data_IF_381865100657
#
_entry.id   IF_381865100657
#
_cell.length_a   1.000
_cell.length_b   1.000
_cell.length_c   1.000
_cell.angle_alpha   90.00
_cell.angle_beta   90.00
_cell.angle_gamma   90.00
#
_symmetry.space_group_name_H-M   'P 1'
#
loop_
_entity.id
_entity.type
_entity.pdbx_description
1 polymer ?
#
# COMPACT_ATOMS: atom_id res chain seq x y z
N UNK A 1 11.02 11.68 12.41
CA UNK A 1 9.98 10.82 11.47
C UNK A 1 8.45 11.25 11.23
N UNK A 2 8.41 11.93 10.09
CA UNK A 2 6.63 12.32 10.07
C UNK A 2 5.96 11.61 9.62
N UNK A 3 5.14 11.04 10.40
CA UNK A 3 3.89 10.19 9.71
C UNK A 3 2.79 10.82 9.36
N UNK A 4 2.12 10.38 8.35
CA UNK A 4 1.17 10.80 7.52
C UNK A 4 0.08 10.10 7.03
N UNK A 5 -1.11 10.06 7.33
CA UNK A 5 -2.14 9.30 6.94
C UNK A 5 -2.69 9.89 5.74
N UNK A 6 -2.58 8.68 4.32
CA UNK A 6 -2.91 8.86 2.93
C UNK A 6 -4.66 8.77 3.06
N UNK A 7 -5.32 9.99 2.99
CA UNK A 7 -7.01 9.98 3.06
C UNK A 7 -7.57 9.57 1.79
N UNK A 8 -7.00 9.86 0.09
CA UNK A 8 -7.36 9.29 -1.00
C UNK A 8 -7.86 11.18 -1.26
N UNK A 9 -7.76 12.05 -0.29
CA UNK A 9 -8.03 13.67 -0.89
C UNK A 9 -6.76 14.19 -1.17
N UNK A 10 -6.68 15.32 -0.83
CA UNK A 10 -5.22 16.64 -1.10
C UNK A 10 -4.11 15.48 -0.47
N UNK A 11 -3.13 15.78 -1.54
CA UNK A 11 -1.84 15.54 -1.37
C UNK A 11 -1.81 13.89 -1.18
N UNK A 12 -2.68 12.92 -1.66
CA UNK A 12 -3.32 11.57 -2.03
C UNK A 12 -2.10 11.17 -2.92
N UNK A 13 -1.95 9.47 -2.89
CA UNK A 13 -1.19 8.84 -3.66
C UNK A 13 -2.29 8.63 -4.90
N UNK A 14 -4.09 9.17 -4.62
CA UNK A 14 -4.69 8.32 -5.06
C UNK A 14 -4.84 9.17 -6.05
N UNK A 15 -5.72 8.67 -7.40
CA UNK A 15 -6.87 9.64 -7.87
C UNK A 15 -7.83 9.98 -7.23
N UNK A 16 -8.85 11.72 -7.38
CA UNK A 16 -9.58 11.86 -6.43
C UNK A 16 -10.99 11.09 -6.36
N UNK A 17 -11.50 10.94 -5.27
CA UNK A 17 -12.84 10.87 -5.51
C UNK A 17 -13.14 8.58 -5.15
N UNK A 18 -11.96 7.85 -5.52
CA UNK A 18 -11.86 6.53 -5.64
C UNK A 18 -11.91 6.38 -4.02
N UNK A 19 -12.88 4.41 -4.09
CA UNK A 19 -13.39 4.09 -3.07
C UNK A 19 -12.40 3.00 -2.81
N UNK A 20 -11.43 4.08 -1.76
CA UNK A 20 -9.83 3.54 -1.25
C UNK A 20 -10.44 2.49 -0.32
N UNK A 21 -11.74 2.45 0.49
CA UNK A 21 -12.31 1.84 1.23
C UNK A 21 -11.91 2.27 3.09
N UNK A 22 -12.90 2.70 3.73
CA UNK A 22 -12.49 2.84 5.04
C UNK A 22 -12.03 2.34 5.93
N UNK A 23 -11.28 1.08 5.78
CA UNK A 23 -10.50 0.15 6.86
C UNK A 23 -9.24 1.03 6.23
N UNK A 24 -8.70 1.13 5.15
CA UNK A 24 -7.37 1.52 4.86
C UNK A 24 -7.51 3.28 5.17
N UNK A 25 -8.61 4.26 4.81
CA UNK A 25 -8.56 5.59 5.30
C UNK A 25 -8.22 6.19 6.50
N UNK A 26 -8.79 5.04 7.33
CA UNK A 26 -8.49 5.25 8.86
C UNK A 26 -7.58 4.71 9.20
N UNK A 27 -6.97 3.44 8.70
CA UNK A 27 -6.09 2.59 9.28
C UNK A 27 -4.08 2.84 8.83
N UNK A 28 -4.19 3.73 7.62
CA UNK A 28 -3.12 3.64 6.96
C UNK A 28 -2.24 5.20 7.55
N UNK A 29 -0.91 4.37 7.68
CA UNK A 29 0.03 5.86 7.95
C UNK A 29 1.64 5.12 7.23
N UNK A 30 2.15 6.32 6.38
CA UNK A 30 2.99 6.52 5.61
C UNK A 30 4.26 7.30 5.77
N UNK A 31 5.36 6.88 5.97
CA UNK A 31 6.62 8.16 6.51
C UNK A 31 7.75 8.03 5.66
N UNK A 32 7.28 8.54 4.49
CA UNK A 32 8.55 8.96 3.29
C UNK A 32 10.25 9.10 4.39
N UNK A 33 10.93 8.65 3.23
CA UNK A 33 12.64 8.73 4.26
C UNK A 33 13.41 8.95 3.16
N UNK A 34 13.06 8.82 1.83
CA UNK A 34 13.55 9.36 0.64
C UNK A 34 12.51 9.24 -0.37
N UNK A 35 12.73 10.39 -1.67
CA UNK A 35 11.53 10.67 -2.21
C UNK A 35 11.14 12.13 -2.82
N UNK A 36 9.99 12.73 -3.45
CA UNK A 36 9.71 14.05 -3.79
C UNK A 36 9.35 15.22 -2.38
N UNK A 37 8.99 16.29 -2.64
CA UNK A 37 8.67 17.03 -2.04
C UNK A 37 7.73 16.22 -0.31
N UNK A 38 7.86 16.61 0.55
CA UNK A 38 7.67 15.99 1.86
C UNK A 38 8.86 14.54 2.14
N UNK A 39 9.42 14.43 1.70
CA UNK A 39 10.13 13.29 2.34
C UNK A 39 11.83 13.59 2.93
N UNK A 40 11.95 13.08 3.95
CA UNK A 40 13.27 13.51 4.50
C UNK A 40 14.05 14.14 3.78
N UNK A 41 14.91 12.80 2.82
CA UNK A 41 15.79 13.35 1.75
C UNK A 41 15.54 12.86 0.63
N UNK A 42 15.52 14.33 -0.44
CA UNK A 42 14.91 14.56 -1.33
C UNK A 42 15.57 13.87 -2.41
N UNK A 43 14.44 13.04 -3.55
CA UNK A 43 14.76 12.16 -4.66
C UNK A 43 13.73 12.35 -5.94
N UNK A 44 13.98 12.05 -7.26
CA UNK A 44 12.91 12.28 -7.72
C UNK A 44 12.95 10.90 -8.28
N UNK A 45 13.86 9.98 -8.21
CA UNK A 45 14.07 8.58 -8.62
C UNK A 45 13.62 7.51 -8.02
N UNK A 46 14.15 7.50 -6.93
CA UNK A 46 13.78 6.57 -5.77
C UNK A 46 12.85 7.15 -4.86
N UNK A 47 11.50 6.12 -4.19
CA UNK A 47 10.87 6.94 -2.99
C UNK A 47 11.39 5.34 -2.10
N UNK A 48 11.13 6.07 -1.07
CA UNK A 48 11.16 4.63 -0.13
C UNK A 48 10.63 5.54 1.42
N UNK A 49 9.80 4.26 2.08
CA UNK A 49 9.28 4.72 3.25
C UNK A 49 9.00 3.56 4.26
N UNK A 50 8.81 4.27 4.91
CA UNK A 50 7.86 2.73 5.93
C UNK A 50 6.51 3.06 6.05
N UNK A 51 5.55 2.17 5.67
CA UNK A 51 4.67 1.66 5.93
C UNK A 51 3.52 0.95 6.22
N UNK A 52 2.57 1.77 7.18
CA UNK A 52 2.18 1.07 8.39
C UNK A 52 0.30 0.66 7.72
N UNK A 53 -0.12 -0.55 8.19
CA UNK A 53 -1.73 -0.44 8.22
C UNK A 53 -1.60 -0.87 10.07
N UNK A 54 -3.01 -0.19 10.24
CA UNK A 54 -3.56 -0.90 11.34
C UNK A 54 -4.05 -2.20 11.32
N UNK A 55 -4.53 -3.29 12.29
CA UNK A 55 -5.17 -4.20 11.95
C UNK A 55 -6.48 -4.27 11.32
N UNK A 56 -7.25 -5.70 11.05
CA UNK A 56 -7.74 -5.58 10.42
C UNK A 56 -8.53 -4.87 9.25
N UNK A 57 -7.22 -4.20 8.60
CA UNK A 57 -7.21 -3.62 7.30
C UNK A 57 -7.46 -4.35 6.28
N UNK A 58 -8.26 -3.81 5.27
CA UNK A 58 -8.35 -3.86 3.64
C UNK A 58 -7.72 -2.99 2.69
N UNK A 59 -6.44 -3.08 2.60
CA UNK A 59 -6.13 -2.41 1.07
C UNK A 59 -6.71 -2.91 0.10
N UNK A 60 -7.24 -2.17 -0.56
CA UNK A 60 -7.85 -2.79 -1.78
C UNK A 60 -7.29 -2.76 -3.00
N UNK A 61 -7.47 -3.52 -4.19
CA UNK A 61 -6.83 -3.83 -4.99
C UNK A 61 -6.60 -2.05 -5.68
N UNK A 62 -5.48 -2.14 -5.50
CA UNK A 62 -5.05 -0.80 -6.55
C UNK A 62 -3.53 -1.30 -7.59
N UNK A 63 -3.50 -0.45 -8.15
CA UNK A 63 -2.59 -0.20 -9.54
C UNK A 63 -2.04 1.01 -9.73
N UNK A 64 -0.31 1.07 -10.15
CA UNK A 64 0.45 2.54 -10.23
C UNK A 64 1.51 1.97 -11.20
N UNK A 65 2.31 3.22 -11.74
CA UNK A 65 3.15 3.09 -13.06
C UNK A 65 4.41 2.37 -12.39
N UNK A 66 5.04 2.91 -11.54
CA UNK A 66 6.31 2.92 -10.31
C UNK A 66 5.74 1.36 -10.35
N UNK A 67 6.86 0.75 -10.35
CA UNK A 67 7.28 -0.72 -9.75
C UNK A 67 7.79 -0.28 -8.46
N UNK A 68 6.71 -1.78 -7.57
CA UNK A 68 6.66 -1.79 -6.25
C UNK A 68 7.56 -2.61 -5.38
N UNK A 69 8.39 -2.44 -4.40
CA UNK A 69 8.77 -3.90 -3.26
C UNK A 69 8.25 -3.51 -2.16
N UNK A 70 7.72 -4.30 -1.56
CA UNK A 70 7.77 -4.33 0.03
C UNK A 70 8.94 -5.21 0.62
N UNK A 71 9.14 -5.31 1.94
CA UNK A 71 9.81 -6.20 2.77
C UNK A 71 9.22 -5.72 3.96
N UNK A 72 8.51 -6.35 4.57
CA UNK A 72 7.66 -6.60 5.54
C UNK A 72 8.05 -7.24 6.72
N UNK A 73 7.99 -6.01 7.82
CA UNK A 73 8.82 -6.34 8.99
C UNK A 73 7.62 -6.61 10.36
N UNK A 74 6.57 -7.08 9.77
CA UNK A 74 5.39 -8.02 10.15
C UNK A 74 4.73 -8.66 9.66
N UNK A 75 3.55 -10.14 10.03
CA UNK A 75 2.77 -10.62 9.15
C UNK A 75 2.53 -11.39 10.73
N UNK A 76 1.68 -12.73 9.88
CA UNK A 76 1.10 -12.96 8.77
C UNK A 76 0.57 -11.69 8.46
N UNK A 77 0.74 -11.80 6.46
CA UNK A 77 0.12 -10.79 5.93
C UNK A 77 -0.56 -10.92 4.49
N UNK A 78 -1.52 -10.98 4.27
CA UNK A 78 -2.48 -11.74 2.98
C UNK A 78 -1.79 -10.15 1.98
N UNK A 79 -1.45 -11.38 0.40
CA UNK A 79 -1.27 -10.07 -0.59
C UNK A 79 -2.39 -10.79 -1.87
N UNK A 80 -2.85 -9.69 -2.61
CA UNK A 80 -3.19 -10.54 -3.96
C UNK A 80 -2.37 -10.05 -4.88
N UNK A 81 -1.98 -10.67 -5.68
CA UNK A 81 -0.77 -10.26 -6.99
C UNK A 81 -1.63 -10.43 -8.01
N UNK A 82 -2.12 -9.60 -9.38
CA UNK A 82 -2.76 -9.46 -10.22
C UNK A 82 -4.27 -10.12 -9.87
N UNK A 83 -4.33 -11.22 -10.83
CA UNK A 83 -5.74 -12.12 -10.93
C UNK A 83 -5.60 -13.31 -9.89
N UNK A 84 -4.49 -13.15 -9.34
CA UNK A 84 -4.36 -14.61 -8.43
C UNK A 84 -4.60 -14.79 -6.97
N UNK A 85 -5.32 -15.69 -6.58
CA UNK A 85 -5.64 -16.50 -5.36
C UNK A 85 -4.91 -15.29 -4.40
N UNK A 86 -5.30 -14.94 -3.00
CA UNK A 86 -5.03 -14.56 -2.12
C UNK A 86 -3.58 -15.31 -1.26
N UNK A 87 -2.21 -14.79 -0.78
CA UNK A 87 -1.40 -15.65 -0.62
C UNK A 87 -0.44 -15.16 0.98
N UNK A 88 -0.79 -15.64 2.02
CA UNK A 88 -0.10 -15.10 2.97
C UNK A 88 1.48 -14.82 3.06
N UNK A 89 2.18 -14.34 3.92
CA UNK A 89 3.33 -14.25 3.63
C UNK A 89 3.65 -13.99 5.46
N UNK A 90 4.97 -13.99 6.02
CA UNK A 90 5.59 -14.02 7.16
C UNK A 90 6.31 -12.55 6.72
N UNK A 91 6.65 -12.11 8.30
CA UNK A 91 7.21 -11.10 8.54
C UNK A 91 8.69 -11.39 7.91
N UNK A 92 9.98 -10.82 7.53
CA UNK A 92 10.49 -11.20 6.79
C UNK A 92 10.79 -11.40 4.98
N UNK A 93 9.26 -11.45 4.43
CA UNK A 93 9.10 -11.48 3.45
C UNK A 93 9.72 -10.37 2.21
N UNK A 94 9.58 -10.78 1.24
CA UNK A 94 10.23 -9.71 0.05
C UNK A 94 8.63 -9.85 -0.79
N UNK A 95 8.08 -8.58 -1.29
CA UNK A 95 7.31 -8.67 -2.51
C UNK A 95 7.25 -7.72 -3.56
N UNK A 96 7.44 -8.06 -4.69
CA UNK A 96 7.89 -7.49 -5.52
C UNK A 96 6.42 -6.91 -6.59
N UNK A 97 5.56 -5.74 -6.51
CA UNK A 97 4.72 -5.68 -7.49
C UNK A 97 5.52 -5.59 -8.73
N UNK A 98 5.24 -5.53 -9.60
CA UNK A 98 5.46 -4.86 -11.19
C UNK A 98 4.90 -3.89 -11.89
N UNK A 99 5.33 -2.89 -12.76
CA UNK A 99 4.58 -1.69 -13.01
C UNK A 99 2.76 -2.28 -13.51
N UNK A 100 2.34 -1.49 -13.37
CA UNK A 100 0.87 -1.39 -13.73
C UNK A 100 -0.35 -3.05 -13.49
N UNK A 101 0.75 -3.79 -12.37
CA UNK A 101 -0.18 -5.29 -11.89
C UNK A 101 -1.15 -5.24 -10.83
N UNK A 102 -2.07 -4.98 -11.05
CA UNK A 102 -3.26 -4.83 -9.63
C UNK A 102 -2.89 -5.71 -8.20
N UNK A 103 -2.70 -5.10 -7.26
CA UNK A 103 -2.48 -5.55 -5.78
C UNK A 103 -2.60 -5.39 -4.79
N UNK A 104 -3.27 -6.08 -3.91
CA UNK A 104 -3.91 -5.74 -2.65
C UNK A 104 -3.11 -6.28 -1.75
N UNK A 105 -3.42 -5.61 -0.24
CA UNK A 105 -3.07 -6.26 1.27
C UNK A 105 -4.43 -6.09 2.18
N UNK A 106 -4.16 -7.60 3.04
CA UNK A 106 -5.09 -8.00 4.17
C UNK A 106 -4.29 -7.72 4.93
N UNK A 107 -4.47 -7.17 6.43
CA UNK A 107 -3.83 -7.10 7.57
C UNK A 107 -4.84 -7.56 8.86
N UNK A 108 -4.17 -8.93 9.35
CA UNK A 108 -5.17 -9.32 10.69
C UNK A 108 -5.12 -9.11 12.07
N UNK A 109 -5.20 -9.53 12.60
CA UNK A 109 -4.99 -8.80 13.61
C UNK A 109 -3.73 -8.63 14.33
N UNK A 110 -2.44 -9.10 13.67
CA UNK A 110 -1.17 -8.06 14.25
C UNK A 110 -0.75 -6.85 13.26
N UNK A 111 -1.09 -5.72 13.56
CA UNK A 111 -0.50 -4.54 12.36
C UNK A 111 0.30 -4.69 11.71
N UNK A 112 0.13 -4.53 10.35
CA UNK A 112 1.38 -4.64 8.91
C UNK A 112 1.84 -3.62 9.43
N UNK A 113 3.66 -3.19 8.94
CA UNK A 113 4.57 -2.50 8.80
C UNK A 113 5.34 -3.75 8.01
N UNK A 114 6.06 -2.80 6.88
CA UNK A 114 6.78 -2.78 5.86
C UNK A 114 7.51 -1.69 5.47
N UNK A 115 8.70 -1.73 4.85
CA UNK A 115 9.82 -1.09 4.30
C UNK A 115 9.32 -1.38 2.92
N UNK A 116 9.18 0.01 1.74
CA UNK A 116 8.13 0.22 0.67
C UNK A 116 9.09 1.06 0.40
N UNK A 117 9.10 0.54 -1.42
CA UNK A 117 10.22 1.42 -2.48
C UNK A 117 9.56 1.22 -3.75
N UNK A 118 9.15 2.42 -4.29
CA UNK A 118 9.49 2.88 -5.65
C UNK A 118 10.36 3.49 -6.83
N UNK A 119 10.61 2.77 -7.37
CA UNK A 119 11.51 2.61 -8.43
C UNK A 119 11.17 3.48 -9.49
N UNK A 120 11.66 5.03 -10.26
CA UNK A 120 11.09 6.05 -11.62
C UNK A 120 9.57 5.85 -11.07
N UNK A 121 9.04 6.78 -12.36
CA UNK A 121 8.07 7.19 -12.39
C UNK A 121 7.16 7.63 -11.05
N UNK A 122 7.42 8.52 -10.70
CA UNK A 122 7.28 8.59 -8.82
C UNK A 122 5.70 9.25 -8.82
N UNK A 123 5.60 9.82 -10.51
CA UNK A 123 4.86 11.09 -10.11
C UNK A 123 3.31 10.63 -10.66
N UNK A 124 3.50 9.03 -10.82
CA UNK A 124 2.41 8.30 -11.18
C UNK A 124 0.90 8.29 -9.72
N UNK A 125 0.08 8.56 -10.33
CA UNK A 125 -0.93 7.57 -9.42
C UNK A 125 -1.56 6.74 -9.32
N UNK A 126 -2.00 6.13 -7.94
CA UNK A 126 -2.59 5.11 -7.45
C UNK A 126 -3.77 5.09 -8.02
N UNK A 127 -4.52 3.56 -8.74
CA UNK A 127 -5.43 3.80 -8.80
C UNK A 127 -6.37 2.52 -8.17
N UNK A 128 -7.54 2.39 -7.69
CA UNK A 128 -8.21 1.42 -7.64
C UNK A 128 -8.89 0.36 -8.82
N UNK A 129 -8.64 -0.47 -8.53
CA UNK A 129 -9.31 -1.73 -9.21
C UNK A 129 -10.53 -2.42 -8.73
N UNK A 130 -11.76 -2.23 -8.84
CA UNK A 130 -12.51 -2.94 -8.53
C UNK A 130 -13.00 -4.44 -8.69
N UNK A 131 -13.60 -5.25 -7.02
CA UNK A 131 -13.51 -6.51 -7.24
C UNK A 131 -14.51 -6.59 -6.36
N UNK A 132 -15.44 -7.55 -6.44
CA UNK A 132 -16.50 -7.90 -5.82
C UNK A 132 -16.52 -8.27 -4.69
N UNK A 133 -15.51 -8.73 -4.40
CA UNK A 133 -15.01 -9.23 -2.84
C UNK A 133 -14.66 -8.21 -1.77
N UNK A 134 -14.77 -7.21 -2.16
CA UNK A 134 -13.79 -6.73 -0.55
C UNK A 134 -14.52 -6.46 0.53
N UNK A 135 -15.56 -5.83 0.38
CA UNK A 135 -16.61 -6.13 1.59
C UNK A 135 -16.80 -7.15 2.55
N UNK A 136 -16.80 -8.58 1.39
CA UNK A 136 -17.07 -10.23 2.08
C UNK A 136 -15.48 -9.74 3.06
N UNK A 137 -14.35 -9.83 2.01
CA UNK A 137 -13.12 -9.81 3.03
C UNK A 137 -13.36 -8.50 4.07
N UNK A 138 -13.53 -7.58 4.19
CA UNK A 138 -13.65 -6.61 5.10
C UNK A 138 -14.25 -7.06 6.46
N UNK A 139 -15.76 -8.10 6.31
CA UNK A 139 -16.10 -8.36 7.32
C UNK A 139 -15.78 -9.97 7.88
N UNK A 140 -14.70 -9.91 7.31
CA UNK A 140 -13.86 -11.00 7.51
C UNK A 140 -12.66 -11.25 8.66
N UNK A 141 -12.34 -10.10 7.90
CA UNK A 141 -10.76 -9.15 8.34
C UNK A 141 -10.94 -8.74 10.34
#
# INVERSE_FOLDING_TARGET
MDWRADTGDDDSYYEKGLDIGLSFREGNLVCPLVGPANSLVFSKDLFFSLFFLKSRTLYRDHVHQASEMYFNLSGPCGFRLGDQDWVDYVGDSVIWNPPLVPHATRVYETPFLSAVSWASDLDGLCRVVHRDDWQTIENQL
#
